data_IF_170374597984
#
_entry.id   IF_170374597984
#
_cell.length_a   1.000
_cell.length_b   1.000
_cell.length_c   1.000
_cell.angle_alpha   90.00
_cell.angle_beta   90.00
_cell.angle_gamma   90.00
#
_symmetry.space_group_name_H-M   'P 1'
#
loop_
_entity.id
_entity.type
_entity.pdbx_description
1 polymer ?
#
# COMPACT_ATOMS: atom_id res chain seq x y z
N UNK A 1 -36.65 18.27 -31.61
CA UNK A 1 -38.16 18.57 -30.85
C UNK A 1 -38.19 17.94 -29.34
N UNK A 2 -37.45 17.28 -29.54
CA UNK A 2 -36.99 16.09 -28.17
C UNK A 2 -36.28 17.05 -26.65
N UNK A 3 -35.62 18.54 -27.68
CA UNK A 3 -34.87 18.86 -26.29
C UNK A 3 -35.86 18.98 -25.01
N UNK A 4 -35.18 18.54 -23.71
CA UNK A 4 -36.09 18.59 -22.68
C UNK A 4 -36.50 17.78 -22.18
N UNK A 5 -36.93 16.79 -22.54
CA UNK A 5 -37.37 15.70 -22.38
C UNK A 5 -36.62 14.68 -21.60
N UNK A 6 -37.33 13.86 -20.77
CA UNK A 6 -36.78 12.80 -20.25
C UNK A 6 -36.65 11.85 -21.28
N UNK A 7 -35.56 11.39 -20.97
CA UNK A 7 -34.80 10.20 -21.80
C UNK A 7 -35.01 9.25 -22.32
N UNK A 8 -36.24 8.29 -21.32
CA UNK A 8 -36.78 7.07 -21.63
C UNK A 8 -38.32 8.04 -22.04
N UNK A 9 -38.58 8.70 -21.85
CA UNK A 9 -39.85 9.49 -22.22
C UNK A 9 -39.97 9.65 -23.70
N UNK A 10 -38.83 10.69 -24.22
CA UNK A 10 -37.94 11.20 -25.67
C UNK A 10 -38.18 9.47 -26.25
N UNK A 11 -37.48 7.85 -25.80
CA UNK A 11 -37.71 6.76 -26.54
C UNK A 11 -38.92 6.80 -27.15
N UNK A 12 -39.83 6.22 -26.13
CA UNK A 12 -41.52 6.13 -26.71
C UNK A 12 -42.06 7.18 -27.60
N UNK A 13 -41.94 8.83 -27.66
CA UNK A 13 -42.42 9.39 -28.47
C UNK A 13 -41.70 9.13 -29.85
N UNK A 14 -39.97 8.96 -29.52
CA UNK A 14 -40.13 9.14 -31.27
C UNK A 14 -39.57 7.15 -31.97
N UNK A 15 -40.07 6.83 -31.05
CA UNK A 15 -41.14 5.15 -31.35
C UNK A 15 -42.42 5.52 -32.19
N UNK A 16 -43.28 6.59 -31.82
CA UNK A 16 -44.19 6.78 -31.97
C UNK A 16 -44.27 7.77 -33.31
N UNK A 17 -44.03 8.67 -33.18
CA UNK A 17 -43.06 9.68 -34.51
C UNK A 17 -42.50 8.69 -35.73
N UNK A 18 -42.09 7.68 -36.12
CA UNK A 18 -41.29 6.66 -36.68
C UNK A 18 -42.47 5.38 -37.33
N UNK A 19 -43.52 5.48 -36.32
CA UNK A 19 -44.52 4.67 -36.79
C UNK A 19 -45.51 5.50 -37.30
N UNK A 20 -45.77 6.88 -37.46
CA UNK A 20 -46.65 7.18 -37.96
C UNK A 20 -45.98 7.99 -39.40
N UNK A 21 -44.97 8.16 -39.31
CA UNK A 21 -44.04 8.19 -40.34
C UNK A 21 -43.79 6.99 -41.13
N UNK A 22 -44.39 5.64 -40.99
CA UNK A 22 -44.26 4.64 -41.49
C UNK A 22 -42.94 4.22 -42.38
N UNK A 23 -42.05 4.60 -40.77
CA UNK A 23 -40.26 3.99 -41.23
C UNK A 23 -40.50 3.27 -39.64
N UNK A 24 -40.76 2.84 -39.04
CA UNK A 24 -41.16 1.77 -38.12
C UNK A 24 -41.02 0.24 -38.68
N UNK A 25 -40.13 -0.34 -38.62
CA UNK A 25 -40.74 -1.65 -39.33
C UNK A 25 -40.89 -2.47 -38.53
N UNK A 26 -40.15 -2.65 -37.29
CA UNK A 26 -40.58 -3.25 -36.20
C UNK A 26 -39.86 -3.03 -34.55
N UNK A 27 -40.43 -3.67 -33.51
CA UNK A 27 -39.79 -3.38 -32.06
C UNK A 27 -39.90 -5.20 -31.73
N UNK A 28 -38.72 -5.51 -30.89
CA UNK A 28 -38.43 -6.69 -30.82
C UNK A 28 -37.71 -6.45 -29.20
N UNK A 29 -38.12 -7.27 -28.31
CA UNK A 29 -37.42 -7.14 -26.79
C UNK A 29 -36.31 -7.95 -26.87
N UNK A 30 -34.97 -6.69 -26.48
CA UNK A 30 -34.22 -7.26 -26.55
C UNK A 30 -32.98 -7.47 -25.15
N UNK A 31 -32.26 -8.37 -25.14
CA UNK A 31 -31.62 -7.82 -23.53
C UNK A 31 -30.04 -7.56 -24.09
N UNK A 32 -30.07 -6.55 -23.17
CA UNK A 32 -28.60 -6.14 -23.01
C UNK A 32 -27.76 -5.78 -21.87
N UNK A 33 -26.81 -5.64 -21.75
CA UNK A 33 -25.75 -5.45 -20.22
C UNK A 33 -25.59 -3.75 -20.28
N UNK A 34 -26.52 -3.13 -19.63
CA UNK A 34 -26.21 -1.91 -19.78
C UNK A 34 -25.49 -1.40 -18.63
N UNK A 35 -24.85 -0.76 -18.32
CA UNK A 35 -24.04 0.05 -17.42
C UNK A 35 -25.02 1.05 -17.12
N UNK A 36 -25.37 0.85 -15.10
CA UNK A 36 -25.82 1.43 -14.25
C UNK A 36 -24.62 2.27 -13.25
N UNK A 37 -25.22 3.49 -13.00
CA UNK A 37 -24.79 3.88 -11.69
C UNK A 37 -24.56 3.97 -10.72
N UNK A 38 -23.55 3.42 -9.54
CA UNK A 38 -23.43 2.64 -8.47
C UNK A 38 -23.87 3.26 -7.50
N UNK A 39 -24.77 4.56 -7.39
CA UNK A 39 -25.11 5.34 -6.27
C UNK A 39 -26.77 5.26 -7.41
N UNK A 40 -27.14 5.71 -7.79
CA UNK A 40 -28.52 5.95 -8.09
C UNK A 40 -29.46 4.39 -9.20
N UNK A 41 -28.14 3.68 -9.40
CA UNK A 41 -29.01 2.75 -10.52
C UNK A 41 -29.45 2.74 -11.44
N UNK A 42 -29.30 4.41 -12.06
CA UNK A 42 -30.11 4.80 -13.36
C UNK A 42 -28.64 4.39 -14.43
N UNK A 43 -29.50 3.83 -15.22
CA UNK A 43 -28.46 3.84 -16.44
C UNK A 43 -27.91 4.63 -17.20
N UNK A 44 -26.33 4.41 -17.41
CA UNK A 44 -25.90 5.32 -17.83
C UNK A 44 -25.64 5.79 -19.10
N UNK A 45 -25.23 6.77 -19.82
CA UNK A 45 -25.45 6.68 -21.35
C UNK A 45 -24.22 7.52 -21.40
N UNK A 46 -23.48 6.76 -22.40
CA UNK A 46 -22.01 7.27 -23.59
C UNK A 46 -22.34 8.70 -23.64
N UNK A 47 -21.61 10.06 -23.13
CA UNK A 47 -21.58 11.47 -23.54
C UNK A 47 -19.84 11.20 -24.73
N UNK A 48 -20.10 11.85 -25.31
CA UNK A 48 -18.73 12.72 -26.13
C UNK A 48 -18.73 13.80 -25.70
N UNK A 49 -17.30 14.44 -24.53
CA UNK A 49 -17.13 15.51 -24.21
C UNK A 49 -15.70 15.87 -24.27
N UNK A 50 -15.56 17.47 -24.42
CA UNK A 50 -13.44 17.87 -24.05
C UNK A 50 -13.02 17.54 -23.02
N UNK A 51 -12.35 17.17 -23.12
CA UNK A 51 -11.37 16.39 -21.75
C UNK A 51 -10.30 16.37 -21.60
N UNK A 52 -9.66 16.72 -20.49
CA UNK A 52 -8.05 16.85 -20.43
C UNK A 52 -7.41 15.82 -20.13
N UNK A 53 -5.93 15.50 -20.91
CA UNK A 53 -5.21 14.20 -21.03
C UNK A 53 -3.67 14.51 -20.59
N UNK A 54 -3.67 13.76 -20.11
CA UNK A 54 -2.10 13.66 -20.04
C UNK A 54 -1.43 12.30 -21.45
N UNK A 55 -0.09 12.94 -22.10
CA UNK A 55 -0.05 11.68 -23.03
C UNK A 55 0.98 10.97 -21.92
N UNK A 56 1.01 9.98 -21.83
CA UNK A 56 1.65 8.74 -20.96
C UNK A 56 2.33 7.89 -21.32
N UNK A 57 2.75 8.25 -23.00
CA UNK A 57 3.80 7.41 -23.63
C UNK A 57 5.54 7.65 -23.24
N UNK A 58 5.29 9.03 -23.47
CA UNK A 58 6.72 9.68 -23.39
C UNK A 58 6.78 9.41 -21.75
N UNK A 59 6.06 9.93 -20.52
CA UNK A 59 6.55 9.11 -18.99
C UNK A 59 7.04 7.83 -18.75
N UNK A 60 6.22 6.76 -19.54
CA UNK A 60 5.98 5.65 -19.39
C UNK A 60 7.36 5.21 -19.80
N UNK A 61 7.97 5.71 -21.03
CA UNK A 61 9.28 5.02 -21.36
C UNK A 61 10.75 5.05 -20.17
N UNK A 62 10.48 6.39 -19.54
CA UNK A 62 11.72 6.37 -18.16
C UNK A 62 11.21 5.41 -17.24
N UNK A 63 10.34 5.10 -16.77
CA UNK A 63 9.41 4.26 -15.78
C UNK A 63 9.35 2.76 -16.18
N UNK A 64 9.27 2.08 -17.17
CA UNK A 64 9.61 0.88 -17.90
C UNK A 64 11.05 0.64 -17.75
N UNK A 65 11.77 1.89 -18.29
CA UNK A 65 13.73 1.51 -17.96
C UNK A 65 14.04 1.22 -16.86
N UNK A 66 13.62 2.18 -15.90
CA UNK A 66 13.65 1.86 -14.32
C UNK A 66 13.23 0.03 -13.88
N UNK A 67 12.24 0.05 -14.58
CA UNK A 67 11.66 -1.59 -13.71
C UNK A 67 12.47 -2.51 -14.66
N UNK A 68 12.84 -2.59 -15.86
CA UNK A 68 14.08 -3.36 -16.62
C UNK A 68 15.03 -3.47 -16.17
N UNK A 69 15.54 -2.75 -15.46
CA UNK A 69 16.92 -2.40 -15.24
C UNK A 69 16.77 -2.88 -13.95
N UNK A 70 15.68 -3.03 -13.20
CA UNK A 70 15.29 -3.39 -11.36
C UNK A 70 16.13 -2.51 -10.78
N UNK A 71 16.39 -1.44 -11.01
CA UNK A 71 16.41 -0.21 -10.23
C UNK A 71 14.67 0.10 -9.29
N UNK A 72 14.17 -0.33 -9.69
CA UNK A 72 12.95 -0.79 -9.03
C UNK A 72 12.27 -2.61 -8.80
N UNK A 73 12.56 -3.16 -7.92
CA UNK A 73 11.51 -4.40 -7.81
C UNK A 73 10.63 -4.69 -7.36
N UNK A 74 9.51 -5.41 -7.49
CA UNK A 74 8.59 -5.98 -7.21
C UNK A 74 8.79 -7.04 -6.81
N UNK A 75 7.68 -7.13 -5.96
CA UNK A 75 7.99 -8.42 -4.66
C UNK A 75 6.25 -8.82 -4.38
N UNK A 76 5.58 -9.88 -4.69
CA UNK A 76 6.80 -10.84 -5.77
C UNK A 76 6.89 -10.71 -6.69
N UNK A 77 7.61 -10.98 -7.56
CA UNK A 77 8.37 -11.06 -8.77
C UNK A 77 7.39 -11.02 -10.18
N UNK A 78 6.36 -11.50 -9.85
CA UNK A 78 5.30 -11.93 -11.58
C UNK A 78 4.66 -10.70 -11.42
N UNK A 79 4.41 -9.39 -10.45
CA UNK A 79 3.90 -8.17 -10.93
C UNK A 79 4.95 -7.47 -11.81
N UNK A 80 6.07 -7.39 -11.63
CA UNK A 80 7.15 -7.11 -12.96
C UNK A 80 6.50 -7.23 -14.27
N UNK A 81 6.14 -8.71 -14.07
CA UNK A 81 5.50 -8.69 -15.95
C UNK A 81 4.29 -8.19 -16.27
N UNK A 82 3.72 -7.97 -14.90
CA UNK A 82 1.97 -7.41 -14.74
C UNK A 82 2.28 -5.85 -15.44
N UNK A 83 3.10 -5.36 -14.56
CA UNK A 83 3.46 -3.99 -14.81
C UNK A 83 3.80 -3.55 -16.39
N UNK A 84 5.04 -4.38 -16.73
CA UNK A 84 5.61 -4.18 -17.91
C UNK A 84 4.72 -4.44 -19.13
N UNK A 85 3.79 -5.22 -19.01
CA UNK A 85 2.48 -5.47 -20.08
C UNK A 85 1.67 -4.13 -20.15
N UNK A 86 1.34 -3.66 -19.41
CA UNK A 86 0.26 -2.82 -18.90
C UNK A 86 1.51 -1.80 -19.06
N UNK A 87 2.26 -1.20 -19.04
CA UNK A 87 3.17 0.32 -19.16
C UNK A 87 3.12 0.39 -20.99
N UNK A 88 3.52 -0.76 -21.04
CA UNK A 88 3.87 -1.39 -22.94
C UNK A 88 2.52 -1.05 -23.66
N UNK A 89 1.64 -0.87 -23.18
CA UNK A 89 0.06 -0.65 -23.79
C UNK A 89 -0.54 0.16 -23.40
N UNK A 90 0.43 1.42 -22.58
CA UNK A 90 -0.46 2.23 -21.60
C UNK A 90 -0.99 3.94 -22.58
N UNK A 91 -2.42 3.79 -22.23
CA UNK A 91 -3.30 4.86 -23.07
C UNK A 91 -2.92 6.08 -22.19
N UNK A 92 -3.62 7.53 -23.04
CA UNK A 92 -3.23 8.50 -22.90
C UNK A 92 -4.31 8.52 -21.18
N UNK A 93 -3.97 9.34 -20.38
CA UNK A 93 -4.96 9.80 -18.92
C UNK A 93 -5.78 10.42 -18.99
N UNK A 94 -6.81 10.77 -18.89
CA UNK A 94 -7.74 11.43 -18.94
C UNK A 94 -7.98 12.07 -17.56
N UNK A 95 -7.70 12.85 -17.10
CA UNK A 95 -7.01 13.91 -16.00
C UNK A 95 -8.49 14.81 -15.11
N UNK A 96 -9.56 15.57 -16.08
CA UNK A 96 -10.95 16.24 -15.73
C UNK A 96 -11.78 15.20 -15.14
N UNK A 97 -12.28 15.72 -14.32
CA UNK A 97 -13.67 14.95 -13.64
C UNK A 97 -14.65 15.93 -13.20
N UNK A 98 -15.87 15.38 -13.59
CA UNK A 98 -17.45 16.44 -14.32
C UNK A 98 -18.33 16.18 -12.49
N UNK A 99 -17.44 16.40 -11.36
CA UNK A 99 -17.60 16.58 -10.08
C UNK A 99 -17.65 17.71 -9.09
N UNK A 100 -18.42 17.73 -8.36
CA UNK A 100 -18.17 19.33 -7.54
C UNK A 100 -17.31 19.30 -6.97
N UNK A 101 -16.29 17.79 -6.16
CA UNK A 101 -15.61 18.08 -4.78
C UNK A 101 -14.26 17.26 -5.53
N UNK A 102 -13.31 18.41 -5.34
CA UNK A 102 -12.15 18.18 -6.11
C UNK A 102 -11.27 19.33 -5.98
N UNK A 103 -10.01 19.50 -6.78
CA UNK A 103 -9.25 20.58 -6.81
C UNK A 103 -9.40 21.29 -8.52
N UNK A 104 -9.79 21.97 -8.79
CA UNK A 104 -10.44 22.61 -9.69
C UNK A 104 -9.02 22.36 -10.62
N UNK A 105 -9.15 21.98 -11.80
CA UNK A 105 -7.78 22.51 -13.09
C UNK A 105 -7.50 23.87 -12.62
N UNK A 106 -5.79 24.12 -12.62
CA UNK A 106 -5.56 25.86 -12.80
C UNK A 106 -5.63 26.20 -14.15
N UNK A 107 -7.24 25.96 -15.23
CA UNK A 107 -7.09 26.84 -16.37
C UNK A 107 -8.26 27.63 -16.77
N UNK A 108 -7.85 28.73 -17.18
CA UNK A 108 -8.38 29.56 -17.40
C UNK A 108 -8.45 29.84 -18.77
N UNK A 109 -9.91 30.00 -19.82
CA UNK A 109 -9.92 30.74 -21.12
C UNK A 109 -10.60 32.41 -21.29
N UNK A 110 -9.96 32.40 -21.81
CA UNK A 110 -9.98 33.78 -22.64
C UNK A 110 -11.52 33.64 -23.72
N UNK A 111 -12.80 34.27 -23.11
CA UNK A 111 -14.04 34.39 -23.84
C UNK A 111 -13.51 34.78 -25.44
N UNK A 112 -13.22 35.98 -25.26
CA UNK A 112 -13.02 36.75 -26.56
C UNK A 112 -12.17 36.29 -27.83
N UNK A 113 -11.12 35.30 -27.27
CA UNK A 113 -10.03 34.61 -27.99
C UNK A 113 -10.63 33.00 -28.56
N UNK A 114 -11.79 32.59 -28.07
CA UNK A 114 -12.48 31.52 -28.06
C UNK A 114 -13.64 31.78 -29.03
N UNK A 115 -14.40 32.56 -28.62
CA UNK A 115 -15.27 33.19 -29.73
C UNK A 115 -14.74 33.53 -31.34
N UNK A 116 -13.77 34.16 -31.57
CA UNK A 116 -13.31 34.02 -32.64
C UNK A 116 -12.37 32.22 -33.36
N UNK A 117 -12.17 31.79 -32.41
CA UNK A 117 -11.81 30.29 -33.13
C UNK A 117 -13.16 28.78 -33.51
N UNK A 118 -14.23 29.41 -32.77
CA UNK A 118 -15.64 28.83 -33.02
C UNK A 118 -15.62 28.74 -34.52
N UNK A 119 -15.17 29.47 -35.90
CA UNK A 119 -14.98 29.49 -37.13
C UNK A 119 -14.94 28.74 -37.58
N UNK A 120 -14.14 27.87 -36.57
CA UNK A 120 -12.96 26.82 -37.61
C UNK A 120 -12.82 24.93 -36.89
N UNK A 121 -13.82 25.18 -36.11
CA UNK A 121 -14.68 23.54 -35.93
C UNK A 121 -15.25 23.31 -37.33
N UNK A 122 -14.38 22.14 -37.42
CA UNK A 122 -14.93 21.32 -38.82
C UNK A 122 -15.21 20.16 -38.15
N UNK A 123 -16.59 19.58 -38.11
CA UNK A 123 -17.16 18.47 -37.42
C UNK A 123 -16.79 17.25 -38.13
N UNK A 124 -15.63 17.21 -39.00
CA UNK A 124 -15.23 16.08 -39.13
C UNK A 124 -14.65 15.47 -38.71
N UNK A 125 -15.45 14.28 -37.71
CA UNK A 125 -14.38 13.13 -36.72
C UNK A 125 -13.42 12.54 -37.74
N UNK A 126 -12.49 12.62 -38.07
CA UNK A 126 -11.34 11.63 -38.72
C UNK A 126 -9.96 11.87 -37.74
N UNK A 127 -10.24 11.24 -37.16
CA UNK A 127 -8.78 10.26 -36.11
C UNK A 127 -7.16 11.16 -36.10
N UNK A 128 -8.17 12.87 -36.33
CA UNK A 128 -6.96 13.03 -35.45
C UNK A 128 -6.98 14.29 -33.97
N UNK A 129 -6.20 13.99 -33.01
CA UNK A 129 -6.73 14.80 -31.88
C UNK A 129 -6.24 15.95 -32.04
N UNK A 130 -7.44 17.03 -32.30
CA UNK A 130 -7.69 18.32 -32.28
C UNK A 130 -6.34 19.51 -31.70
N UNK A 131 -5.14 19.33 -32.31
CA UNK A 131 -4.46 20.70 -31.94
C UNK A 131 -5.48 21.87 -31.28
N UNK A 132 -5.79 21.81 -30.43
CA UNK A 132 -6.78 23.19 -29.88
C UNK A 132 -5.47 24.18 -29.94
N UNK A 133 -6.24 25.38 -30.33
CA UNK A 133 -5.44 26.09 -31.04
C UNK A 133 -5.16 27.01 -29.30
N UNK A 134 -3.77 26.86 -28.31
CA UNK A 134 -3.36 27.48 -27.60
C UNK A 134 -3.50 28.71 -27.53
N UNK A 135 -3.83 29.50 -28.18
CA UNK A 135 -4.58 30.53 -28.05
C UNK A 135 -5.81 30.79 -27.15
N UNK A 136 -5.81 31.78 -25.85
CA UNK A 136 -6.93 32.16 -24.92
C UNK A 136 -7.00 31.09 -23.89
N UNK A 137 -6.11 30.06 -24.17
CA UNK A 137 -5.97 28.73 -22.76
C UNK A 137 -4.56 29.35 -21.86
N UNK A 138 -4.92 29.55 -20.62
CA UNK A 138 -3.82 30.50 -20.01
C UNK A 138 -4.27 29.05 -18.44
N UNK A 139 -2.87 28.27 -18.13
CA UNK A 139 -2.67 27.84 -17.14
C UNK A 139 -1.88 28.64 -15.92
N UNK A 140 -2.66 28.70 -14.88
CA UNK A 140 -2.45 29.49 -13.59
C UNK A 140 -2.57 29.13 -12.43
N UNK A 141 -2.20 29.31 -10.97
CA UNK A 141 -2.61 29.16 -10.32
C UNK A 141 -3.51 30.09 -9.32
N UNK A 142 -3.95 31.23 -10.23
CA UNK A 142 -4.04 32.06 -9.60
C UNK A 142 -5.15 32.97 -11.23
N UNK A 143 -6.52 33.64 -10.75
CA UNK A 143 -7.09 33.95 -11.84
C UNK A 143 -6.32 35.23 -12.35
N UNK A 144 -5.51 34.94 -13.90
CA UNK A 144 -4.99 36.19 -14.70
C UNK A 144 -6.40 37.59 -14.39
N UNK A 145 -5.50 38.50 -14.54
CA UNK A 145 -6.79 39.99 -14.86
C UNK A 145 -6.21 40.34 -16.29
N UNK A 146 -5.93 39.32 -16.78
CA UNK A 146 -5.74 39.99 -18.89
C UNK A 146 -5.68 38.81 -19.61
N UNK A 147 -5.79 38.58 -20.73
CA UNK A 147 -5.29 37.42 -21.42
C UNK A 147 -4.18 37.85 -21.54
N UNK A 148 -3.23 36.96 -21.71
CA UNK A 148 -1.53 37.29 -22.44
C UNK A 148 -1.37 37.76 -23.72
N UNK A 149 -2.82 36.67 -24.79
CA UNK A 149 -2.63 37.22 -26.55
C UNK A 149 -3.59 38.14 -26.96
N UNK A 150 -4.67 38.46 -25.76
CA UNK A 150 -5.66 39.70 -26.90
C UNK A 150 -5.71 40.56 -25.75
N UNK A 151 -5.65 40.90 -24.33
CA UNK A 151 -5.37 41.75 -23.62
C UNK A 151 -6.80 41.89 -22.42
N UNK A 152 -7.83 41.15 -23.29
CA UNK A 152 -9.19 41.05 -22.58
C UNK A 152 -9.19 40.80 -20.61
N UNK A 153 -10.33 41.25 -20.53
CA UNK A 153 -10.63 40.96 -19.15
C UNK A 153 -11.57 39.32 -18.68
N UNK A 154 -12.16 39.09 -19.45
CA UNK A 154 -13.27 38.23 -19.77
C UNK A 154 -12.84 36.68 -19.67
N UNK A 155 -12.43 36.36 -18.80
CA UNK A 155 -11.53 35.00 -18.08
C UNK A 155 -12.07 34.17 -17.65
N UNK A 156 -12.16 32.95 -18.12
CA UNK A 156 -13.54 32.05 -17.07
C UNK A 156 -12.73 30.83 -16.83
N UNK A 157 -12.40 30.25 -15.47
CA UNK A 157 -11.98 29.23 -15.23
C UNK A 157 -12.44 28.25 -15.81
N UNK A 158 -11.91 27.01 -16.15
CA UNK A 158 -12.15 25.46 -16.35
C UNK A 158 -13.20 25.08 -14.97
N UNK A 159 -14.22 24.58 -15.51
CA UNK A 159 -15.45 24.17 -14.03
C UNK A 159 -14.59 22.55 -13.78
N UNK A 160 -14.10 21.75 -14.00
CA UNK A 160 -13.89 20.48 -14.10
C UNK A 160 -12.45 20.45 -12.85
N UNK A 161 -13.05 19.46 -12.23
CA UNK A 161 -11.72 19.31 -11.78
C UNK A 161 -10.65 18.18 -11.65
N UNK A 162 -9.79 18.05 -10.92
CA UNK A 162 -8.63 17.10 -11.55
C UNK A 162 -8.91 15.69 -10.75
N UNK A 163 -8.69 14.29 -11.90
CA UNK A 163 -9.20 12.92 -10.94
C UNK A 163 -8.12 12.42 -9.37
N UNK A 164 -8.59 12.48 -8.80
CA UNK A 164 -7.97 12.21 -7.26
C UNK A 164 -6.44 11.57 -7.43
N UNK A 165 -6.51 10.73 -8.61
CA UNK A 165 -5.09 10.06 -8.73
C UNK A 165 -3.48 11.34 -9.20
N UNK A 166 -4.26 12.33 -10.11
CA UNK A 166 -3.31 13.44 -10.30
C UNK A 166 -2.47 13.83 -9.09
N UNK A 167 -3.21 14.07 -8.31
CA UNK A 167 -3.05 14.26 -6.39
C UNK A 167 -2.05 13.85 -6.06
N UNK A 168 -2.99 12.50 -5.80
CA UNK A 168 -1.60 11.30 -5.43
C UNK A 168 -0.49 10.58 -6.01
N UNK A 169 -0.50 11.03 -7.18
CA UNK A 169 0.89 10.59 -7.86
C UNK A 169 2.13 11.40 -7.20
N UNK A 170 1.82 12.51 -6.96
CA UNK A 170 2.84 13.82 -6.17
C UNK A 170 3.42 13.22 -4.88
N UNK A 171 2.73 12.17 -4.18
CA UNK A 171 3.09 11.96 -2.56
C UNK A 171 4.73 11.86 -2.41
N UNK A 172 5.53 10.99 -3.25
CA UNK A 172 6.74 10.22 -2.61
C UNK A 172 8.04 12.02 -2.85
N UNK A 173 6.95 13.31 -3.23
CA UNK A 173 8.19 14.09 -2.81
C UNK A 173 7.11 15.12 -2.88
N UNK A 174 5.92 15.84 -2.61
CA UNK A 174 5.53 16.54 -2.26
C UNK A 174 4.83 16.75 -1.33
N UNK A 175 5.11 15.24 -0.25
CA UNK A 175 5.33 15.39 1.07
C UNK A 175 6.53 16.28 1.66
N UNK A 176 7.14 16.54 0.81
CA UNK A 176 8.67 17.51 1.47
C UNK A 176 8.76 18.95 1.12
N UNK A 177 7.41 18.87 0.46
CA UNK A 177 6.99 20.41 0.12
C UNK A 177 7.66 20.69 -1.38
N UNK A 178 7.90 19.43 -1.87
CA UNK A 178 8.47 20.24 -3.50
C UNK A 178 7.02 20.34 -4.45
N UNK A 179 6.86 21.74 -5.51
CA UNK A 179 8.23 22.69 -5.73
C UNK A 179 8.47 23.42 -4.58
N UNK A 180 9.82 23.59 -4.06
CA UNK A 180 10.54 24.90 -3.06
C UNK A 180 10.26 25.76 -3.61
N UNK A 181 9.72 26.71 -2.73
CA UNK A 181 9.17 27.70 -3.23
C UNK A 181 10.58 28.93 -3.10
N UNK A 182 11.45 29.40 -4.02
CA UNK A 182 12.79 29.58 -3.78
C UNK A 182 12.78 31.61 -3.66
N UNK A 183 11.87 31.25 -4.08
CA UNK A 183 11.67 33.33 -4.19
C UNK A 183 11.18 34.30 -3.27
N UNK A 184 11.14 33.43 -1.57
CA UNK A 184 10.42 34.31 -0.66
C UNK A 184 11.72 33.99 0.54
N UNK A 185 12.11 35.33 0.92
CA UNK A 185 13.76 35.15 1.65
C UNK A 185 13.28 34.69 3.12
N UNK A 186 12.49 34.57 3.49
CA UNK A 186 12.10 34.69 5.23
C UNK A 186 11.99 32.70 5.33
N UNK A 187 12.01 32.30 3.59
CA UNK A 187 11.58 30.37 3.76
C UNK A 187 13.11 29.71 2.95
N UNK A 188 14.56 30.68 2.91
CA UNK A 188 15.33 29.59 2.44
C UNK A 188 15.94 28.63 3.74
N UNK A 189 15.84 29.29 4.28
CA UNK A 189 16.67 27.82 5.74
C UNK A 189 15.80 26.69 5.69
N UNK A 190 14.45 27.28 5.48
CA UNK A 190 13.42 25.95 5.70
C UNK A 190 13.19 25.30 4.36
N UNK A 191 12.88 25.93 3.36
CA UNK A 191 13.56 25.07 1.99
C UNK A 191 13.95 24.47 1.89
N UNK A 192 15.67 24.76 2.49
CA UNK A 192 17.00 24.04 2.40
C UNK A 192 16.95 22.36 3.70
N UNK A 193 16.19 22.66 4.68
CA UNK A 193 16.14 21.60 5.44
C UNK A 193 14.73 20.71 4.72
N UNK A 194 14.12 21.12 4.22
CA UNK A 194 12.84 20.45 3.25
C UNK A 194 13.94 19.55 1.86
N UNK A 195 14.95 20.16 1.21
CA UNK A 195 15.53 20.29 0.01
C UNK A 195 16.56 18.57 0.18
N UNK A 196 16.97 18.96 1.69
CA UNK A 196 17.71 17.66 2.75
C UNK A 196 17.16 16.58 2.90
N UNK A 197 15.75 16.96 3.98
CA UNK A 197 15.17 15.63 3.94
C UNK A 197 14.59 14.99 2.41
N UNK A 198 14.18 15.65 1.43
CA UNK A 198 13.63 14.84 0.30
C UNK A 198 15.03 13.81 -0.45
N UNK A 199 16.57 15.19 -0.56
CA UNK A 199 17.42 13.73 -0.65
C UNK A 199 17.59 12.62 -0.06
N UNK A 200 17.50 12.98 1.15
CA UNK A 200 17.71 11.82 2.38
C UNK A 200 16.23 10.52 1.89
N UNK A 201 15.11 10.86 1.92
CA UNK A 201 14.16 10.06 2.08
C UNK A 201 13.44 9.83 0.66
N UNK A 202 13.90 10.15 -0.81
CA UNK A 202 13.76 9.88 -2.08
C UNK A 202 14.88 9.50 -2.54
N UNK A 203 15.25 8.16 -3.21
CA UNK A 203 14.24 7.19 -3.25
C UNK A 203 13.81 6.67 -2.06
N UNK A 204 12.84 6.30 -1.15
CA UNK A 204 11.74 5.58 -0.57
C UNK A 204 12.51 3.44 -0.32
N UNK A 205 12.29 3.59 0.56
CA UNK A 205 13.40 1.67 0.70
C UNK A 205 12.16 1.14 0.19
N UNK A 206 10.75 0.67 0.21
CA UNK A 206 9.80 0.10 -0.12
C UNK A 206 8.96 0.60 -0.08
N UNK A 207 7.51 0.40 -0.78
CA UNK A 207 6.16 0.96 -0.74
C UNK A 207 5.31 -0.49 -0.79
N UNK A 208 4.23 -0.29 0.52
CA UNK A 208 3.54 -1.70 0.41
C UNK A 208 2.31 -1.25 -0.20
N UNK A 209 1.38 -1.96 -0.83
CA UNK A 209 0.11 -2.07 -1.24
C UNK A 209 -0.64 -2.88 -2.00
N UNK A 210 -1.98 -2.31 -2.38
CA UNK A 210 -2.72 -3.20 -2.71
C UNK A 210 -2.36 -3.54 -4.54
N UNK A 211 -2.42 -4.56 -5.08
CA UNK A 211 -2.60 -4.80 -6.44
C UNK A 211 -3.57 -4.36 -7.28
N UNK A 212 -4.69 -3.90 -7.11
CA UNK A 212 -5.56 -3.36 -7.69
C UNK A 212 -5.48 -1.97 -7.61
N UNK A 213 -4.68 -0.99 -7.14
CA UNK A 213 -4.06 0.73 -6.93
C UNK A 213 -2.56 0.21 -7.74
N UNK A 214 -2.44 -0.60 -8.32
CA UNK A 214 -0.66 -1.25 -9.10
C UNK A 214 -0.65 0.31 -9.93
N UNK A 215 -1.80 0.13 -11.00
CA UNK A 215 -1.82 1.10 -12.15
C UNK A 215 -2.39 2.88 -12.28
N UNK A 216 -3.26 2.49 -10.75
CA UNK A 216 -4.01 3.95 -10.39
C UNK A 216 -2.37 4.65 -9.78
N UNK A 217 -2.27 4.44 -8.67
CA UNK A 217 -1.14 5.03 -8.23
C UNK A 217 0.43 4.47 -8.23
N UNK A 218 1.02 3.39 -7.96
CA UNK A 218 2.25 3.01 -8.31
C UNK A 218 3.02 3.32 -9.28
N UNK A 219 2.37 2.81 -10.78
CA UNK A 219 2.65 3.28 -11.69
C UNK A 219 3.53 4.81 -12.49
N UNK A 220 1.66 5.61 -11.74
CA UNK A 220 1.70 7.08 -11.80
C UNK A 220 2.95 7.61 -11.06
N UNK A 221 3.13 7.23 -9.63
CA UNK A 221 4.62 7.88 -9.15
C UNK A 221 5.41 7.56 -9.32
N UNK A 222 5.72 6.43 -10.23
CA UNK A 222 7.01 6.01 -10.74
C UNK A 222 6.85 7.57 -12.16
N UNK A 223 6.29 7.45 -12.25
CA UNK A 223 6.41 8.15 -13.79
C UNK A 223 6.47 9.82 -13.55
N UNK A 224 5.60 9.98 -12.22
CA UNK A 224 5.57 11.75 -11.59
C UNK A 224 7.42 11.85 -10.92
N UNK A 225 7.54 10.80 -10.28
CA UNK A 225 8.93 11.35 -10.00
C UNK A 225 10.30 11.30 -10.85
N UNK A 226 10.28 10.47 -11.48
CA UNK A 226 11.23 10.29 -12.63
C UNK A 226 11.15 11.80 -13.65
N UNK A 227 9.46 12.06 -13.74
CA UNK A 227 9.80 13.76 -14.99
C UNK A 227 10.09 14.74 -13.83
N UNK A 228 9.61 14.78 -12.36
CA UNK A 228 9.56 15.96 -11.78
C UNK A 228 11.18 16.00 -10.86
N UNK A 229 11.66 15.07 -10.55
CA UNK A 229 12.72 14.92 -9.50
C UNK A 229 14.18 14.36 -10.59
N UNK A 230 13.90 13.34 -11.39
CA UNK A 230 14.95 12.73 -11.91
C UNK A 230 15.31 11.50 -11.51
N UNK A 231 14.32 10.91 -10.11
CA UNK A 231 14.75 10.13 -9.21
C UNK A 231 13.53 9.24 -9.32
N UNK A 232 14.10 7.68 -9.11
CA UNK A 232 12.88 7.00 -8.56
C UNK A 232 12.21 7.44 -7.25
N UNK A 233 10.89 7.21 -7.11
CA UNK A 233 10.25 7.09 -5.80
C UNK A 233 10.65 6.50 -4.73
N UNK A 234 10.85 5.18 -4.88
CA UNK A 234 10.80 3.86 -4.12
C UNK A 234 11.87 2.80 -4.89
N UNK A 235 12.26 2.10 -4.08
CA UNK A 235 13.33 0.57 -4.64
C UNK A 235 12.38 -0.27 -4.80
N UNK A 236 11.58 -0.70 -3.92
CA UNK A 236 11.24 -1.92 -3.73
C UNK A 236 9.40 -1.96 -3.40
N UNK A 237 9.02 -2.79 -4.28
CA UNK A 237 7.23 -2.70 -4.19
C UNK A 237 6.47 -3.85 -3.42
N UNK A 238 6.40 -3.91 -2.70
CA UNK A 238 5.41 -4.84 -2.15
C UNK A 238 4.18 -5.00 -2.02
N UNK A 239 3.87 -6.18 -3.11
CA UNK A 239 2.16 -6.40 -3.35
C UNK A 239 1.70 -7.46 -2.74
N UNK A 240 0.64 -6.58 -1.96
CA UNK A 240 0.24 -8.00 -0.87
C UNK A 240 -1.47 -8.32 -0.94
N UNK A 241 -1.62 -9.26 -0.75
CA UNK A 241 -2.68 -9.81 -1.19
C UNK A 241 -4.61 -8.71 -0.16
N UNK A 242 -5.42 -9.00 -1.02
CA UNK A 242 -6.60 -8.98 -0.55
C UNK A 242 -6.92 -9.37 0.69
N UNK A 243 -7.87 -9.15 2.17
CA UNK A 243 -8.62 -9.71 2.80
C UNK A 243 -9.87 -9.91 2.58
N UNK A 244 -10.01 -10.98 2.96
CA UNK A 244 -11.46 -11.65 2.51
C UNK A 244 -12.38 -12.04 3.57
N UNK A 245 -13.40 -12.21 3.79
CA UNK A 245 -14.26 -12.91 4.58
C UNK A 245 -14.22 -14.43 4.44
N UNK A 246 -14.79 -15.37 5.06
CA UNK A 246 -15.10 -16.88 5.07
C UNK A 246 -15.44 -17.61 3.99
N UNK A 247 -16.67 -16.39 3.26
CA UNK A 247 -16.87 -16.88 1.96
C UNK A 247 -15.74 -16.28 1.51
N UNK A 248 -14.84 -16.27 1.00
CA UNK A 248 -13.83 -15.40 0.01
C UNK A 248 -14.58 -14.38 -1.12
N UNK A 249 -15.30 -13.25 -0.24
CA UNK A 249 -16.03 -12.04 -0.71
C UNK A 249 -14.98 -10.85 -0.05
N UNK A 250 -14.39 -10.05 -0.58
CA UNK A 250 -13.99 -8.80 -0.24
C UNK A 250 -14.55 -8.61 0.39
N UNK A 251 -13.68 -7.79 1.73
CA UNK A 251 -14.36 -6.98 2.80
C UNK A 251 -14.89 -5.65 2.15
N UNK A 252 -15.92 -5.32 2.82
CA UNK A 252 -15.85 -3.77 2.47
C UNK A 252 -16.94 -2.90 3.27
N UNK A 253 -16.94 -2.16 3.54
CA UNK A 253 -18.34 -1.29 4.61
C UNK A 253 -19.69 -0.89 3.91
N UNK A 254 -19.68 -1.16 2.59
CA UNK A 254 -20.84 -1.41 1.96
C UNK A 254 -21.47 -2.92 1.94
N UNK A 255 -20.79 -3.51 2.40
CA UNK A 255 -21.14 -4.98 2.64
C UNK A 255 -21.28 -5.65 3.70
N UNK A 256 -21.06 -5.06 4.89
CA UNK A 256 -21.01 -5.03 6.30
C UNK A 256 -20.70 -6.46 6.57
N UNK A 257 -19.77 -6.82 5.72
CA UNK A 257 -18.46 -8.07 5.87
C UNK A 257 -17.36 -7.84 6.69
N UNK A 258 -17.42 -6.56 7.01
CA UNK A 258 -15.59 -6.07 7.09
C UNK A 258 -15.64 -6.41 9.01
N UNK A 259 -14.34 -6.84 9.26
CA UNK A 259 -14.33 -7.43 10.65
C UNK A 259 -13.01 -5.97 11.24
N UNK A 260 -14.29 -5.73 12.65
CA UNK A 260 -13.56 -4.48 12.93
C UNK A 260 -11.70 -5.19 13.87
N UNK A 261 -10.58 -4.55 13.32
CA UNK A 261 -9.73 -4.67 14.25
C UNK A 261 -9.97 -4.97 15.40
N UNK A 262 -10.40 -3.71 15.82
CA UNK A 262 -10.60 -3.18 17.23
C UNK A 262 -11.28 -4.30 18.23
N UNK A 263 -12.54 -4.76 17.60
CA UNK A 263 -13.15 -6.62 18.62
C UNK A 263 -12.11 -7.36 18.46
N UNK A 264 -10.96 -7.62 17.43
CA UNK A 264 -10.33 -8.58 17.61
C UNK A 264 -9.23 -8.30 18.64
N UNK A 265 -8.87 -7.05 18.44
CA UNK A 265 -7.66 -7.08 20.28
C UNK A 265 -8.53 -7.23 20.89
N UNK A 266 -9.28 -6.74 21.55
CA UNK A 266 -10.17 -7.01 22.80
C UNK A 266 -10.71 -8.51 23.18
N UNK A 267 -11.00 -8.86 21.81
CA UNK A 267 -11.36 -10.99 22.02
C UNK A 267 -9.82 -11.94 22.41
N UNK A 268 -8.96 -11.27 21.29
CA UNK A 268 -7.42 -12.20 21.26
C UNK A 268 -6.18 -11.55 21.78
N UNK A 269 -6.05 -10.15 21.60
CA UNK A 269 -4.92 -9.35 22.05
C UNK A 269 -4.07 -8.50 20.89
N UNK A 270 -3.61 -7.74 20.75
CA UNK A 270 -2.83 -7.44 19.21
C UNK A 270 -1.72 -8.26 18.68
N UNK A 271 -1.06 -8.93 20.30
CA UNK A 271 0.04 -9.75 19.34
C UNK A 271 -1.05 -10.73 18.33
N UNK A 272 -2.04 -11.65 19.31
CA UNK A 272 -2.37 -12.81 18.36
C UNK A 272 -3.07 -11.93 16.83
N UNK A 273 -3.71 -10.68 16.57
CA UNK A 273 -4.11 -10.39 15.44
C UNK A 273 -2.93 -10.22 14.60
N UNK A 274 -1.74 -9.49 14.81
CA UNK A 274 -0.82 -9.26 14.19
C UNK A 274 0.07 -10.29 13.53
N UNK A 275 0.44 -11.03 14.71
CA UNK A 275 0.76 -12.65 14.60
C UNK A 275 0.26 -13.52 13.09
N UNK A 276 -1.19 -13.55 13.50
CA UNK A 276 -1.86 -14.55 12.68
C UNK A 276 -2.27 -13.61 11.54
N UNK A 277 -2.21 -12.62 10.78
CA UNK A 277 -2.57 -11.97 9.78
C UNK A 277 -0.90 -12.33 9.15
N UNK A 278 0.14 -11.95 9.52
CA UNK A 278 1.32 -12.26 8.63
C UNK A 278 1.58 -13.87 8.64
N UNK A 279 1.21 -15.01 9.58
CA UNK A 279 1.05 -16.09 9.20
C UNK A 279 0.05 -16.87 8.16
N UNK A 280 -0.32 -15.81 7.73
CA UNK A 280 -1.24 -16.24 6.59
C UNK A 280 -1.10 -15.68 5.65
N UNK A 281 -0.56 -14.40 5.58
CA UNK A 281 -0.23 -13.09 4.07
C UNK A 281 1.12 -13.73 3.87
N UNK A 282 0.82 -14.97 2.86
CA UNK A 282 1.73 -15.38 1.79
C UNK A 282 1.71 -14.47 0.95
N UNK A 283 3.31 -14.42 0.46
CA UNK A 283 3.74 -12.97 -0.84
C UNK A 283 2.50 -12.85 -1.43
N UNK A 284 1.90 -12.18 -1.57
CA UNK A 284 0.77 -11.58 -3.02
C UNK A 284 -0.48 -12.50 -2.95
N UNK A 285 -0.55 -13.14 -1.65
CA UNK A 285 -1.69 -13.96 -1.88
C UNK A 285 -3.06 -13.32 -1.09
N UNK A 286 -4.22 -13.37 -1.40
CA UNK A 286 -5.44 -13.15 -0.20
C UNK A 286 -5.27 -13.91 0.61
N UNK A 287 -6.15 -13.03 1.82
CA UNK A 287 -5.89 -13.60 3.36
C UNK A 287 -7.26 -13.64 3.33
N UNK A 288 -7.65 -14.68 3.70
CA UNK A 288 -9.08 -15.22 4.58
C UNK A 288 -9.31 -15.32 6.13
N UNK A 289 -10.19 -14.62 6.97
CA UNK A 289 -9.75 -14.31 7.84
C UNK A 289 -11.67 -14.95 8.40
N UNK A 290 -11.13 -15.65 9.22
CA UNK A 290 -12.23 -16.15 10.57
C UNK A 290 -11.72 -16.28 12.45
N UNK A 291 -12.41 -15.86 13.11
CA UNK A 291 -12.13 -15.84 14.33
C UNK A 291 -10.75 -17.14 15.02
N UNK A 292 -11.54 -18.73 14.21
CA UNK A 292 -10.34 -19.68 14.25
C UNK A 292 -9.10 -18.85 14.46
N UNK A 293 -8.51 -18.99 12.86
CA UNK A 293 -7.09 -18.25 12.68
C UNK A 293 -6.76 -17.65 13.47
N UNK A 294 -7.17 -16.35 14.49
CA UNK A 294 -6.96 -15.84 15.59
C UNK A 294 -6.28 -16.88 16.63
N UNK A 295 -7.51 -17.60 17.19
CA UNK A 295 -6.37 -18.37 17.78
C UNK A 295 -5.25 -19.03 18.18
N UNK A 296 -4.88 -19.31 16.71
CA UNK A 296 -3.20 -19.52 16.38
C UNK A 296 -2.39 -18.79 17.02
N UNK A 297 -2.35 -17.30 17.30
CA UNK A 297 -1.70 -16.19 17.64
C UNK A 297 -1.86 -15.88 19.46
N UNK A 298 -3.02 -16.43 19.59
CA UNK A 298 -3.25 -16.02 20.86
C UNK A 298 -2.48 -17.45 21.92
N UNK A 299 -2.83 -18.96 20.72
CA UNK A 299 -2.55 -19.60 21.63
C UNK A 299 -0.68 -19.83 21.80
N UNK A 300 -0.36 -19.35 20.33
CA UNK A 300 1.25 -19.54 20.54
C UNK A 300 1.87 -17.92 21.48
N UNK A 301 1.21 -17.12 21.50
CA UNK A 301 1.46 -15.93 22.49
C UNK A 301 1.67 -16.39 24.06
N UNK A 302 0.41 -17.27 24.64
CA UNK A 302 0.31 -18.22 25.93
C UNK A 302 1.65 -19.35 25.77
N UNK A 303 2.25 -19.89 24.68
CA UNK A 303 2.82 -20.69 24.84
C UNK A 303 4.52 -20.02 25.02
N UNK A 304 4.48 -18.83 24.13
CA UNK A 304 5.93 -18.10 24.68
C UNK A 304 5.43 -17.62 26.03
N UNK A 305 4.57 -17.21 27.08
CA UNK A 305 4.46 -16.92 28.49
C UNK A 305 4.81 -18.05 28.78
N UNK A 306 4.04 -19.25 28.89
CA UNK A 306 4.43 -20.66 29.93
C UNK A 306 5.68 -20.86 29.56
N UNK A 307 6.00 -20.39 28.77
CA UNK A 307 7.59 -21.74 28.41
C UNK A 307 8.70 -20.55 29.54
N UNK A 308 8.17 -19.03 29.15
CA UNK A 308 9.37 -18.22 30.13
C UNK A 308 9.34 -18.52 31.93
N UNK A 309 7.84 -18.35 32.12
CA UNK A 309 7.26 -18.69 33.41
C UNK A 309 8.28 -20.53 34.33
N UNK A 310 7.82 -21.41 33.34
CA UNK A 310 8.31 -22.40 33.29
C UNK A 310 10.37 -22.54 33.18
N UNK A 311 10.65 -21.56 32.75
CA UNK A 311 11.97 -21.28 32.72
C UNK A 311 12.56 -20.83 33.94
N UNK A 312 12.02 -19.62 34.38
CA UNK A 312 11.81 -18.91 35.67
C UNK A 312 11.63 -19.75 37.27
N UNK A 313 10.74 -20.41 36.94
CA UNK A 313 10.20 -21.18 38.21
C UNK A 313 11.87 -22.12 38.04
N UNK A 314 11.93 -23.29 37.15
CA UNK A 314 13.13 -23.62 37.13
C UNK A 314 14.66 -23.19 37.52
N UNK A 315 14.47 -22.10 37.42
CA UNK A 315 15.87 -21.18 37.84
C UNK A 315 15.66 -20.73 39.61
N UNK A 316 14.31 -21.06 39.96
CA UNK A 316 14.16 -20.50 41.44
C UNK A 316 14.11 -21.33 42.16
N UNK A 317 13.59 -22.63 41.39
CA UNK A 317 13.52 -23.69 42.27
C UNK A 317 14.78 -24.36 42.79
N UNK A 318 15.52 -24.19 41.47
CA UNK A 318 17.54 -24.66 41.78
C UNK A 318 18.57 -23.44 42.44
N UNK A 319 18.11 -22.40 42.83
CA UNK A 319 18.78 -21.61 43.09
C UNK A 319 19.72 -20.97 42.56
N UNK A 320 19.66 -20.86 41.46
CA UNK A 320 20.34 -20.33 40.12
C UNK A 320 20.31 -18.89 39.71
N UNK A 321 21.74 -18.24 39.86
CA UNK A 321 21.45 -17.03 39.55
C UNK A 321 22.47 -16.85 38.08
N UNK A 322 21.99 -15.69 37.63
CA UNK A 322 22.09 -15.65 36.14
C UNK A 322 22.63 -14.48 35.57
N UNK A 323 24.33 -14.31 35.91
CA UNK A 323 25.09 -12.82 35.76
C UNK A 323 25.65 -12.30 34.60
N UNK A 324 25.46 -13.37 33.69
CA UNK A 324 26.45 -13.86 32.11
C UNK A 324 25.26 -14.73 31.46
N UNK A 325 25.43 -14.97 30.14
CA UNK A 325 25.22 -15.98 29.21
C UNK A 325 26.59 -16.23 28.55
N UNK A 326 27.70 -16.80 29.61
CA UNK A 326 28.92 -17.43 28.77
C UNK A 326 28.74 -19.24 29.24
N UNK A 327 28.66 -20.01 28.52
CA UNK A 327 28.37 -21.41 28.63
C UNK A 327 30.23 -22.07 28.60
N UNK A 328 30.20 -22.83 29.85
CA UNK A 328 31.01 -23.75 29.89
C UNK A 328 31.37 -25.09 28.88
N UNK A 329 30.62 -25.32 28.80
CA UNK A 329 30.13 -26.77 28.84
C UNK A 329 29.31 -27.12 27.73
N UNK A 330 29.26 -26.93 26.33
CA UNK A 330 28.19 -27.28 25.30
C UNK A 330 28.43 -28.50 24.91
N UNK A 331 27.44 -29.11 25.25
CA UNK A 331 27.38 -30.80 24.38
C UNK A 331 25.77 -31.28 23.78
N UNK A 332 26.42 -32.21 23.33
CA UNK A 332 24.90 -33.04 22.95
C UNK A 332 23.81 -32.18 22.49
N UNK A 333 22.82 -32.51 23.10
CA UNK A 333 21.21 -31.15 23.00
C UNK A 333 21.45 -29.89 23.20
N UNK A 334 22.60 -29.33 23.81
CA UNK A 334 22.90 -27.72 24.09
C UNK A 334 23.74 -27.25 23.24
N UNK A 335 24.36 -28.20 22.58
CA UNK A 335 24.92 -27.77 20.93
C UNK A 335 24.03 -27.56 19.46
N UNK A 336 22.81 -28.83 19.84
CA UNK A 336 22.09 -28.77 18.90
C UNK A 336 21.00 -27.63 18.96
N UNK A 337 20.25 -27.48 20.61
CA UNK A 337 19.41 -26.68 20.06
C UNK A 337 20.29 -24.70 19.88
N UNK A 338 21.34 -24.83 19.90
CA UNK A 338 22.12 -23.32 19.45
C UNK A 338 22.29 -23.13 18.08
N UNK A 339 22.75 -24.04 17.38
CA UNK A 339 23.33 -24.59 15.96
C UNK A 339 21.57 -24.46 15.62
N UNK A 340 20.33 -24.65 15.60
CA UNK A 340 19.29 -24.56 15.62
C UNK A 340 18.95 -22.99 15.70
N UNK A 341 18.96 -22.74 16.97
CA UNK A 341 19.19 -21.41 17.07
C UNK A 341 19.85 -20.08 15.58
N UNK A 342 20.88 -20.44 15.58
CA UNK A 342 21.50 -20.08 14.38
C UNK A 342 21.31 -20.30 13.28
N UNK A 343 20.72 -21.61 12.81
CA UNK A 343 20.17 -21.71 11.28
C UNK A 343 19.11 -20.64 10.86
N UNK A 344 18.07 -20.88 12.14
CA UNK A 344 17.17 -19.64 12.58
C UNK A 344 16.79 -18.33 12.33
N UNK A 345 17.93 -17.92 12.60
CA UNK A 345 18.47 -16.56 12.58
C UNK A 345 18.80 -16.69 11.22
N UNK A 346 19.37 -17.04 9.99
CA UNK A 346 20.07 -16.66 9.26
C UNK A 346 18.79 -17.19 8.41
N UNK A 347 17.54 -18.21 8.31
CA UNK A 347 16.97 -18.01 7.51
C UNK A 347 15.94 -16.77 7.90
N UNK A 348 15.33 -16.67 8.80
CA UNK A 348 14.87 -15.58 9.22
C UNK A 348 15.55 -14.33 8.81
N UNK A 349 16.50 -13.61 8.45
CA UNK A 349 16.93 -12.77 7.83
C UNK A 349 16.98 -12.77 6.77
N UNK A 350 17.40 -14.33 5.78
CA UNK A 350 16.92 -14.31 4.81
C UNK A 350 15.41 -13.77 3.88
N UNK A 351 14.47 -14.41 4.70
CA UNK A 351 12.99 -14.44 4.60
C UNK A 351 12.50 -12.40 4.45
N UNK A 352 13.21 -12.13 5.54
CA UNK A 352 12.87 -10.59 5.69
C UNK A 352 13.44 -10.08 4.72
N UNK A 353 15.01 -10.01 4.25
CA UNK A 353 15.47 -9.66 3.32
C UNK A 353 14.82 -9.90 1.74
N UNK A 354 13.83 -10.44 1.46
CA UNK A 354 13.27 -11.26 0.94
C UNK A 354 11.90 -10.96 0.72
N UNK A 355 11.33 -9.98 1.81
CA UNK A 355 9.99 -9.58 2.36
C UNK A 355 9.00 -10.98 2.01
N UNK A 356 9.37 -11.90 2.51
CA UNK A 356 8.52 -13.18 2.64
C UNK A 356 8.39 -13.57 4.40
N UNK A 357 7.52 -12.35 4.57
CA UNK A 357 7.16 -12.07 6.16
C UNK A 357 6.69 -13.49 6.62
N UNK A 358 5.75 -14.13 5.98
CA UNK A 358 4.80 -15.49 6.45
C UNK A 358 5.72 -16.84 6.70
N UNK A 359 6.97 -16.60 6.22
CA UNK A 359 7.95 -17.86 5.84
C UNK A 359 8.75 -16.83 7.22
N UNK A 360 9.35 -16.13 7.84
CA UNK A 360 9.33 -15.85 8.96
C UNK A 360 9.05 -16.02 9.90
N UNK A 361 7.86 -15.89 9.96
CA UNK A 361 6.71 -16.04 11.31
C UNK A 361 6.65 -17.55 11.55
N UNK A 362 6.54 -18.17 10.00
CA UNK A 362 6.34 -19.52 10.46
C UNK A 362 7.48 -20.04 10.72
N UNK A 363 8.82 -19.84 9.95
CA UNK A 363 10.45 -20.69 10.73
C UNK A 363 10.04 -20.54 12.25
N UNK A 364 10.31 -18.81 12.80
CA UNK A 364 10.53 -18.61 13.94
C UNK A 364 9.16 -19.55 14.93
N UNK A 365 8.16 -19.75 14.66
CA UNK A 365 6.84 -20.41 15.20
C UNK A 365 7.68 -21.83 15.28
N UNK A 366 7.94 -22.45 13.96
CA UNK A 366 8.48 -24.10 14.16
C UNK A 366 9.95 -24.24 15.28
N UNK A 367 10.23 -23.24 15.17
CA UNK A 367 11.78 -23.09 16.11
C UNK A 367 11.12 -23.41 17.57
N UNK A 368 10.35 -21.70 17.87
CA UNK A 368 10.16 -21.98 19.14
C UNK A 368 9.09 -22.75 19.88
N UNK A 369 8.10 -23.65 19.03
CA UNK A 369 7.13 -24.16 19.48
C UNK A 369 7.66 -25.59 19.52
N UNK A 370 8.23 -26.20 18.98
CA UNK A 370 8.73 -27.51 18.93
C UNK A 370 10.18 -27.93 19.17
N UNK A 371 11.08 -26.72 18.50
CA UNK A 371 12.15 -27.36 19.01
C UNK A 371 12.74 -26.76 20.19
N UNK A 372 12.10 -25.71 20.77
CA UNK A 372 12.93 -25.41 21.73
C UNK A 372 11.60 -25.66 23.00
N UNK A 373 10.86 -25.43 22.91
CA UNK A 373 9.70 -25.44 23.96
C UNK A 373 9.31 -27.30 23.90
N UNK A 374 8.44 -27.99 22.72
CA UNK A 374 8.04 -29.42 23.33
C UNK A 374 9.34 -30.59 23.22
N UNK A 375 10.81 -29.86 22.62
CA UNK A 375 11.84 -31.15 22.59
C UNK A 375 12.79 -30.59 23.49
N UNK A 376 13.48 -29.71 23.23
CA UNK A 376 14.64 -28.98 23.87
C UNK A 376 14.29 -28.72 26.24
N UNK A 377 13.45 -28.00 26.22
CA UNK A 377 12.77 -27.64 27.72
C UNK A 377 12.39 -28.68 28.13
N UNK A 378 11.18 -29.89 27.58
CA UNK A 378 11.08 -31.32 27.86
C UNK A 378 12.48 -32.11 28.59
N UNK A 379 13.40 -32.29 27.51
CA UNK A 379 14.33 -32.97 27.82
C UNK A 379 15.40 -32.83 28.98
N UNK A 380 15.34 -31.56 29.39
CA UNK A 380 16.06 -30.42 30.19
C UNK A 380 15.69 -30.39 31.48
N UNK A 381 14.16 -30.78 31.62
CA UNK A 381 13.22 -30.38 32.88
C UNK A 381 13.93 -30.84 34.06
N UNK A 382 14.57 -32.34 33.73
CA UNK A 382 14.63 -33.31 35.24
C UNK A 382 15.89 -33.16 35.47
N UNK A 383 16.56 -32.53 34.53
CA UNK A 383 18.27 -32.09 34.99
C UNK A 383 18.45 -30.48 34.76
N UNK A 384 18.19 -29.70 35.62
CA UNK A 384 18.06 -28.55 34.70
C UNK A 384 19.19 -27.88 35.23
N UNK A 385 20.67 -27.62 35.22
CA UNK A 385 21.75 -27.28 35.42
C UNK A 385 21.90 -25.29 35.00
N UNK A 386 22.80 -25.03 35.72
CA UNK A 386 22.88 -23.44 35.22
C UNK A 386 23.12 -23.08 33.92
N UNK A 387 23.89 -24.15 33.66
CA UNK A 387 25.02 -24.10 32.11
C UNK A 387 23.87 -24.18 31.09
N UNK A 388 22.44 -25.38 31.58
CA UNK A 388 21.29 -25.01 30.90
C UNK A 388 20.11 -24.04 30.70
N UNK A 389 20.49 -23.38 32.22
CA UNK A 389 19.61 -21.95 33.08
C UNK A 389 19.86 -20.97 31.59
N UNK A 390 21.46 -20.77 31.69
CA UNK A 390 21.79 -20.26 31.03
C UNK A 390 21.55 -19.92 29.06
N UNK A 391 21.75 -21.05 28.94
CA UNK A 391 21.12 -21.57 27.35
C UNK A 391 19.65 -21.21 27.20
N UNK A 392 19.08 -21.73 28.06
CA UNK A 392 17.01 -21.50 27.81
C UNK A 392 17.07 -19.78 27.96
N UNK A 393 17.97 -19.38 29.01
CA UNK A 393 17.93 -17.61 28.64
C UNK A 393 18.17 -17.20 27.03
N UNK A 394 19.70 -17.71 27.04
CA UNK A 394 19.72 -16.92 25.66
C UNK A 394 18.98 -17.47 24.42
N UNK A 395 18.40 -18.71 24.19
CA UNK A 395 17.36 -19.11 23.64
C UNK A 395 16.66 -18.36 23.30
N UNK A 396 15.86 -17.89 24.46
CA UNK A 396 14.66 -17.57 24.80
C UNK A 396 14.77 -15.84 24.13
N UNK A 397 15.31 -14.95 24.58
CA UNK A 397 16.06 -13.64 24.34
C UNK A 397 16.45 -13.79 22.92
N UNK A 398 17.12 -14.26 22.54
CA UNK A 398 16.93 -14.26 20.72
C UNK A 398 15.58 -14.45 20.14
N UNK A 399 14.85 -15.86 20.54
CA UNK A 399 13.75 -16.11 20.03
C UNK A 399 12.68 -14.90 20.17
N UNK A 400 13.05 -13.78 21.66
CA UNK A 400 12.05 -12.46 21.43
C UNK A 400 12.42 -11.61 20.92
N UNK A 401 13.53 -11.43 20.39
CA UNK A 401 14.09 -10.34 19.39
C UNK A 401 13.76 -10.88 18.24
N UNK A 402 13.66 -11.98 17.21
CA UNK A 402 13.43 -12.66 16.05
C UNK A 402 11.44 -12.18 15.96
N UNK A 403 10.73 -12.79 17.20
CA UNK A 403 9.11 -12.33 17.43
C UNK A 403 9.33 -10.98 17.25
N UNK A 404 9.84 -10.15 17.66
CA UNK A 404 9.58 -8.63 18.13
C UNK A 404 8.71 -7.50 17.26
N UNK A 405 9.02 -7.50 15.72
CA UNK A 405 8.54 -7.34 14.92
C UNK A 405 6.61 -7.62 14.60
N UNK A 406 6.89 -8.73 15.02
CA UNK A 406 5.30 -8.94 14.73
C UNK A 406 4.75 -9.11 15.78
N UNK A 407 5.03 -9.41 17.28
CA UNK A 407 4.58 -9.04 18.66
C UNK A 407 5.11 -8.77 19.79
N UNK A 408 4.55 -7.58 19.35
CA UNK A 408 6.31 -6.29 20.48
C UNK A 408 5.30 -6.89 21.51
N UNK A 409 4.13 -6.52 21.86
CA UNK A 409 3.67 -6.56 23.11
C UNK A 409 4.32 -7.19 24.06
N UNK A 410 4.23 -8.65 23.82
CA UNK A 410 3.89 -9.81 24.85
C UNK A 410 5.70 -9.97 24.40
N UNK A 411 6.53 -9.50 23.86
CA UNK A 411 7.82 -9.64 24.01
C UNK A 411 8.50 -8.58 24.47
N UNK A 412 8.27 -7.53 24.61
CA UNK A 412 8.91 -6.48 25.34
C UNK A 412 8.40 -7.05 26.85
N UNK A 413 7.44 -7.35 27.27
CA UNK A 413 6.62 -7.37 28.71
C UNK A 413 7.95 -8.81 29.21
N UNK A 414 8.14 -9.92 28.36
CA UNK A 414 8.76 -11.39 28.68
C UNK A 414 10.43 -10.61 29.03
N UNK A 415 10.77 -9.61 27.85
CA UNK A 415 12.90 -9.08 28.18
C UNK A 415 12.51 -8.08 29.45
N UNK A 416 11.16 -7.29 29.47
CA UNK A 416 11.38 -6.98 30.59
C UNK A 416 11.39 -7.60 32.19
N UNK A 417 10.48 -9.24 32.16
CA UNK A 417 10.74 -10.14 33.05
C UNK A 417 11.87 -10.60 33.15
N UNK A 418 12.54 -10.59 32.34
CA UNK A 418 13.96 -10.96 32.06
C UNK A 418 14.66 -10.45 32.99
N UNK A 419 14.68 -9.45 32.45
CA UNK A 419 15.46 -7.96 33.46
C UNK A 419 15.47 -8.13 35.13
N UNK A 420 14.17 -8.65 35.58
CA UNK A 420 13.56 -8.71 37.10
C UNK A 420 14.44 -9.89 37.40
N UNK A 421 14.37 -11.10 36.49
CA UNK A 421 14.47 -12.22 37.30
C UNK A 421 15.87 -12.35 36.56
N UNK A 422 17.02 -11.96 36.51
CA UNK A 422 18.41 -12.10 36.13
C UNK A 422 19.21 -10.91 36.71
N UNK A 423 20.19 -11.06 36.65
CA UNK A 423 21.37 -10.15 36.87
C UNK A 423 21.78 -9.59 35.26
N UNK A 424 21.49 -9.92 34.66
CA UNK A 424 21.97 -9.63 32.89
C UNK A 424 21.73 -8.35 32.52
N UNK A 425 22.81 -7.44 32.40
CA UNK A 425 22.83 -6.44 31.70
C UNK A 425 22.56 -6.24 29.94
N UNK A 426 21.11 -5.90 30.62
CA UNK A 426 20.11 -6.05 28.71
C UNK A 426 20.21 -4.25 28.25
N UNK A 427 19.36 -4.57 27.43
CA UNK A 427 19.01 -3.11 26.72
C UNK A 427 17.83 -2.58 27.54
N UNK A 428 17.80 -1.53 27.92
CA UNK A 428 16.67 -0.37 28.19
C UNK A 428 15.19 -1.42 27.46
N UNK A 429 16.01 -1.23 26.66
CA UNK A 429 13.98 -1.88 25.70
C UNK A 429 14.41 -3.20 24.66
N UNK A 430 13.31 -3.79 24.23
CA UNK A 430 13.47 -5.11 23.29
C UNK A 430 13.63 -4.48 21.75
N UNK A 431 12.89 -3.26 21.51
CA UNK A 431 13.14 -2.65 20.06
C UNK A 431 14.04 -2.04 20.00
N UNK A 432 14.77 -1.31 21.18
CA UNK A 432 16.46 -0.80 20.74
C UNK A 432 17.43 -2.01 20.66
N UNK A 433 17.25 -3.23 21.14
CA UNK A 433 18.14 -3.95 20.78
C UNK A 433 18.79 -4.65 19.78
N UNK A 434 19.87 -4.73 19.47
CA UNK A 434 20.72 -5.46 18.39
C UNK A 434 20.01 -6.60 17.84
N UNK A 435 19.96 -6.65 16.87
CA UNK A 435 19.64 -7.83 16.14
C UNK A 435 20.31 -9.26 16.49
N UNK A 436 19.97 -10.65 16.51
CA UNK A 436 20.47 -11.59 16.78
C UNK A 436 21.67 -11.65 16.13
#
# INVERSE_FOLDING_TARGET
DFIGMDRFEAREVILEVLDEMKLLEKKDPYKISAGHCYRCHTIIEPRISLQWFVKMKPLAKRAIKAVKTDEIKFYPQRWKKVYLNWMNNIHDWCISRQIWWGHRLPVYYCKKCQDNNDSDINTDFQDKPTEFSKQGIIVSKTKPEKCPDCGSENIVQEEDVLDTWFSSWLWPFATFYWPFNMTESKDLEQNKTYQEELNYFLPTSCLVTASEILFFWVARMIMASLEFTDKIPFKDVIIHGTVRDDKGIKMSKSLGNTIDPLEIIDKFGADALRFSLMLQAASGSDVYLSDEKFLVGRNFSNKVWNATRFIFMKISDNDITIDNLEFTKVKGIDKFILNELDQTIEQIENYLNNYSLNEAVKKIYDFFWHMFCDWYIEIIKDNFTIDKAKISVYVLINSLKLLHPFMPFITEEIFNSIKTNTNLNLDELLIISSWP
#
